data_IF_948314269738
#
_entry.id   IF_948314269738
#
_cell.length_a   1.000
_cell.length_b   1.000
_cell.length_c   1.000
_cell.angle_alpha   90.00
_cell.angle_beta   90.00
_cell.angle_gamma   90.00
#
_symmetry.space_group_name_H-M   'P 1'
#
loop_
_entity.id
_entity.type
_entity.pdbx_description
1 polymer ?
#
# COMPACT_ATOMS: atom_id res chain seq x y z
N UNK A 1 -9.95 -5.65 96.08
CA UNK A 1 -10.27 -7.02 95.72
C UNK A 1 -10.40 -7.23 94.52
N UNK A 2 -10.14 -8.31 94.52
CA UNK A 2 -9.84 -9.36 92.68
C UNK A 2 -8.96 -8.61 91.36
N UNK A 3 -8.17 -8.85 91.33
CA UNK A 3 -7.66 -10.01 90.59
C UNK A 3 -8.24 -10.23 89.39
N UNK A 4 -8.04 -10.50 88.31
CA UNK A 4 -7.21 -11.34 87.43
C UNK A 4 -7.15 -11.01 86.06
N UNK A 5 -6.16 -11.90 85.42
CA UNK A 5 -5.11 -11.06 84.95
C UNK A 5 -5.25 -11.29 82.90
N UNK A 6 -4.84 -10.88 81.93
CA UNK A 6 -4.27 -11.44 81.19
C UNK A 6 -4.23 -12.51 80.13
N UNK A 7 -4.38 -12.16 78.93
CA UNK A 7 -3.75 -13.14 77.83
C UNK A 7 -3.18 -12.24 76.41
N UNK A 8 -2.26 -11.89 76.47
CA UNK A 8 -1.83 -11.58 75.01
C UNK A 8 -2.12 -12.41 74.18
N UNK A 9 -2.57 -11.95 73.12
CA UNK A 9 -2.21 -12.38 71.52
C UNK A 9 -1.66 -11.65 70.56
N UNK A 10 -0.55 -11.66 70.32
CA UNK A 10 0.11 -11.58 69.22
C UNK A 10 0.37 -11.85 67.82
N UNK A 11 -0.77 -11.68 67.18
CA UNK A 11 -1.26 -12.02 65.89
C UNK A 11 -0.42 -11.39 64.68
N UNK A 12 0.95 -12.05 64.71
CA UNK A 12 1.76 -11.28 63.65
C UNK A 12 1.22 -11.38 62.41
N UNK A 13 0.80 -10.35 61.92
CA UNK A 13 0.88 -9.98 60.38
C UNK A 13 1.48 -10.06 59.76
N UNK A 14 1.92 -11.39 59.09
CA UNK A 14 2.71 -11.75 58.18
C UNK A 14 2.36 -11.62 56.76
N UNK A 15 2.42 -10.37 56.04
CA UNK A 15 2.50 -9.93 54.56
C UNK A 15 3.36 -10.77 53.97
N UNK A 16 2.35 -11.77 53.36
CA UNK A 16 2.92 -12.34 52.57
C UNK A 16 3.48 -11.63 50.89
N UNK A 17 4.04 -10.97 51.09
CA UNK A 17 4.69 -10.96 49.38
C UNK A 17 5.10 -11.57 48.68
N UNK A 18 4.20 -12.43 47.84
CA UNK A 18 3.96 -13.00 46.88
C UNK A 18 4.75 -12.39 45.70
N UNK A 19 6.22 -12.41 45.70
CA UNK A 19 6.73 -12.09 43.98
C UNK A 19 6.35 -13.11 43.52
N UNK A 20 5.70 -13.02 43.34
CA UNK A 20 5.68 -13.91 41.39
C UNK A 20 6.47 -13.49 40.56
N UNK A 21 7.67 -14.16 40.63
CA UNK A 21 8.79 -14.25 39.39
C UNK A 21 8.17 -14.18 38.01
N UNK A 22 8.50 -13.61 36.89
CA UNK A 22 7.94 -14.30 35.55
C UNK A 22 8.34 -15.30 35.74
N UNK A 23 7.42 -16.12 35.30
CA UNK A 23 7.72 -17.50 34.57
C UNK A 23 8.85 -17.21 33.84
N UNK A 24 9.71 -18.31 33.19
CA UNK A 24 10.61 -17.99 32.69
C UNK A 24 10.36 -17.82 31.27
N UNK A 25 10.94 -16.84 30.43
CA UNK A 25 10.26 -16.68 28.34
C UNK A 25 10.57 -17.93 28.30
N UNK A 26 9.48 -18.18 27.26
CA UNK A 26 9.06 -19.23 26.85
C UNK A 26 10.27 -19.69 25.55
N UNK A 27 11.14 -19.87 25.80
CA UNK A 27 12.01 -20.05 24.43
C UNK A 27 12.11 -20.26 23.43
N UNK A 28 12.17 -18.93 22.45
CA UNK A 28 11.76 -18.66 21.31
C UNK A 28 12.45 -20.08 20.07
N UNK A 29 13.05 -20.78 20.84
CA UNK A 29 13.59 -21.76 19.37
C UNK A 29 12.54 -22.89 19.47
N UNK A 30 11.81 -23.11 20.15
CA UNK A 30 10.51 -24.17 20.02
C UNK A 30 9.59 -24.10 18.82
N UNK A 31 9.85 -24.63 17.75
CA UNK A 31 9.01 -24.11 16.70
C UNK A 31 8.21 -22.50 16.55
N UNK A 32 9.09 -21.85 15.46
CA UNK A 32 9.30 -20.56 15.07
C UNK A 32 7.88 -20.48 14.42
N UNK A 33 7.72 -21.57 13.43
CA UNK A 33 6.82 -21.72 12.21
C UNK A 33 5.47 -21.66 13.07
N UNK A 34 5.14 -22.53 13.76
CA UNK A 34 3.41 -22.41 14.56
C UNK A 34 3.66 -20.76 15.18
N UNK A 35 4.78 -20.36 16.04
CA UNK A 35 4.70 -19.27 16.72
C UNK A 35 4.10 -18.09 15.52
N UNK A 36 4.74 -18.14 14.65
CA UNK A 36 4.59 -17.44 13.35
C UNK A 36 3.14 -17.24 12.89
N UNK A 37 2.56 -18.42 12.87
CA UNK A 37 1.10 -18.70 12.12
C UNK A 37 0.03 -18.08 13.35
N UNK A 38 0.44 -18.36 14.67
CA UNK A 38 -0.62 -18.06 15.47
C UNK A 38 -0.49 -16.35 15.89
N UNK A 39 0.88 -15.85 15.22
CA UNK A 39 0.83 -14.60 15.71
C UNK A 39 0.03 -13.93 14.24
N UNK A 40 0.42 -14.80 13.28
CA UNK A 40 -0.14 -14.17 11.61
C UNK A 40 -2.29 -14.33 11.67
N UNK A 41 -2.60 -15.17 12.22
CA UNK A 41 -3.88 -15.47 12.98
C UNK A 41 -4.33 -14.59 13.82
N UNK A 42 -3.58 -14.06 15.15
CA UNK A 42 -4.55 -13.33 16.15
C UNK A 42 -4.21 -11.77 15.91
N UNK A 43 -3.00 -11.68 15.09
CA UNK A 43 -3.09 -10.31 15.00
C UNK A 43 -4.17 -9.80 13.37
N UNK A 44 -5.22 -9.89 13.55
CA UNK A 44 -6.13 -9.71 12.32
C UNK A 44 -5.48 -8.72 11.41
N UNK A 45 -4.66 -9.22 10.45
CA UNK A 45 -4.01 -8.13 9.59
C UNK A 45 -4.74 -8.86 8.47
N UNK A 46 -4.54 -7.72 6.91
CA UNK A 46 -4.64 -8.22 5.59
C UNK A 46 -4.03 -9.23 5.32
N UNK A 47 -4.38 -10.07 4.67
CA UNK A 47 -3.40 -11.55 4.06
C UNK A 47 -2.36 -10.92 3.08
N UNK A 48 -2.37 -9.79 2.05
CA UNK A 48 -0.99 -9.45 1.70
C UNK A 48 0.11 -9.01 2.89
N UNK A 49 -0.72 -8.41 4.25
CA UNK A 49 0.11 -8.54 5.23
C UNK A 49 0.95 -9.17 6.14
N UNK A 50 -0.26 -10.28 6.05
CA UNK A 50 0.41 -11.59 6.31
C UNK A 50 1.42 -12.34 5.46
N UNK A 51 1.07 -12.26 5.15
CA UNK A 51 2.16 -12.60 3.69
C UNK A 51 3.66 -11.98 3.48
N UNK A 52 3.36 -10.76 3.69
CA UNK A 52 4.77 -9.54 4.42
C UNK A 52 5.78 -9.81 5.41
N UNK A 53 4.47 -10.08 6.35
CA UNK A 53 5.23 -9.95 7.93
C UNK A 53 5.57 -11.79 7.87
N UNK A 54 5.05 -12.45 7.27
CA UNK A 54 5.87 -14.21 7.58
C UNK A 54 7.56 -14.36 6.68
N UNK A 55 7.07 -13.74 5.57
CA UNK A 55 8.87 -13.59 4.86
C UNK A 55 9.90 -12.80 6.23
N UNK A 56 9.18 -11.62 6.27
CA UNK A 56 10.64 -10.91 7.26
C UNK A 56 10.83 -11.01 8.36
N UNK A 57 9.65 -11.97 9.10
CA UNK A 57 10.00 -12.56 10.44
C UNK A 57 10.78 -13.92 9.89
N UNK A 58 10.45 -15.01 9.32
CA UNK A 58 11.54 -15.72 8.71
C UNK A 58 12.81 -15.13 9.01
N UNK A 59 12.67 -14.30 7.99
CA UNK A 59 14.08 -13.40 8.24
C UNK A 59 15.11 -12.90 9.12
N UNK A 60 14.15 -12.63 10.40
CA UNK A 60 14.23 -12.37 11.46
C UNK A 60 14.98 -13.64 11.98
N UNK A 61 14.36 -14.25 12.37
CA UNK A 61 14.53 -15.95 13.61
C UNK A 61 16.03 -16.49 12.60
N UNK A 62 15.82 -16.51 10.96
CA UNK A 62 17.44 -17.06 10.45
C UNK A 62 18.80 -16.33 11.11
N UNK A 63 18.22 -14.79 11.00
CA UNK A 63 19.56 -13.97 11.38
C UNK A 63 19.74 -14.31 12.69
N UNK A 64 18.92 -14.07 13.69
CA UNK A 64 18.83 -14.91 15.21
C UNK A 64 20.13 -15.93 15.05
N UNK A 65 19.43 -16.85 14.66
CA UNK A 65 20.02 -18.30 15.23
C UNK A 65 21.13 -18.22 14.39
N UNK A 66 21.68 -17.52 12.71
CA UNK A 66 22.69 -17.39 12.34
C UNK A 66 24.03 -17.14 13.16
N UNK A 67 23.95 -15.80 14.55
CA UNK A 67 23.64 -15.50 15.14
C UNK A 67 24.42 -15.88 16.80
N UNK A 68 23.52 -17.26 17.21
CA UNK A 68 23.65 -17.96 17.99
C UNK A 68 23.05 -17.52 19.18
N UNK A 69 21.88 -16.41 19.02
CA UNK A 69 21.44 -15.50 20.05
C UNK A 69 20.34 -16.57 20.51
N UNK A 70 20.20 -16.89 21.96
CA UNK A 70 19.70 -17.61 22.47
C UNK A 70 18.16 -17.05 23.05
N UNK A 71 18.66 -15.78 23.76
CA UNK A 71 16.96 -14.63 24.27
C UNK A 71 17.73 -13.46 23.44
N UNK A 72 16.73 -12.88 23.10
CA UNK A 72 16.49 -11.60 22.35
C UNK A 72 16.31 -10.38 23.50
N UNK A 73 16.79 -9.21 23.43
CA UNK A 73 17.07 -8.13 24.03
C UNK A 73 17.15 -7.04 23.53
N UNK A 74 16.95 -5.57 24.05
CA UNK A 74 16.81 -4.34 23.28
C UNK A 74 18.06 -4.32 22.05
N UNK A 75 19.10 -4.74 22.42
CA UNK A 75 20.30 -4.63 21.83
C UNK A 75 20.32 -5.31 20.73
N UNK A 76 19.88 -7.18 20.57
CA UNK A 76 19.65 -7.42 19.48
C UNK A 76 18.64 -6.71 18.16
N UNK A 77 17.53 -6.21 18.92
CA UNK A 77 16.92 -5.61 17.77
C UNK A 77 17.67 -4.55 17.24
N UNK A 78 18.66 -3.81 18.32
CA UNK A 78 18.90 -2.72 17.38
C UNK A 78 20.16 -3.29 16.32
N UNK A 79 20.86 -4.16 17.04
CA UNK A 79 21.69 -4.45 15.88
C UNK A 79 21.23 -5.10 14.60
N UNK A 80 19.98 -5.95 14.63
CA UNK A 80 19.30 -6.53 13.32
C UNK A 80 18.75 -5.15 12.60
N UNK A 81 18.09 -4.40 13.33
CA UNK A 81 17.71 -3.09 12.67
C UNK A 81 19.33 -1.84 11.97
N UNK A 82 20.35 -1.81 11.93
CA UNK A 82 21.67 -1.81 11.87
C UNK A 82 21.78 -2.19 10.55
N UNK A 83 21.74 -4.27 10.74
CA UNK A 83 22.23 -4.84 9.58
C UNK A 83 21.46 -5.05 8.41
N UNK A 84 20.07 -4.51 9.07
CA UNK A 84 18.67 -4.28 8.01
C UNK A 84 19.62 -2.68 6.50
N UNK A 85 19.30 -2.00 7.88
CA UNK A 85 20.05 -0.17 6.90
C UNK A 85 21.30 -0.78 6.32
N UNK A 86 22.00 -1.54 6.18
CA UNK A 86 23.41 -1.92 5.09
C UNK A 86 23.54 -2.83 4.33
N UNK A 87 21.71 -3.41 4.56
CA UNK A 87 21.52 -4.61 3.35
C UNK A 87 20.86 -4.27 2.49
N UNK A 88 19.70 -3.34 3.11
CA UNK A 88 18.31 -2.99 2.12
C UNK A 88 18.34 -1.36 2.15
N UNK A 89 17.16 -1.59 1.48
CA UNK A 89 17.23 0.26 1.32
C UNK A 89 16.18 0.59 2.77
N UNK A 90 16.40 2.09 3.20
CA UNK A 90 15.80 2.17 4.94
C UNK A 90 13.78 1.95 4.18
N UNK A 91 13.71 2.19 3.19
CA UNK A 91 12.14 2.13 3.85
C UNK A 91 11.55 0.56 3.20
N UNK A 92 12.76 -0.55 3.17
CA UNK A 92 12.92 -2.11 3.30
C UNK A 92 12.95 -2.44 5.10
N UNK A 93 13.94 -1.82 5.38
CA UNK A 93 14.21 -1.54 6.42
C UNK A 93 13.02 -1.70 7.79
N UNK A 94 12.49 -0.22 7.48
CA UNK A 94 11.28 -0.09 8.04
C UNK A 94 10.18 -0.63 7.93
N UNK A 95 10.05 -1.46 7.15
CA UNK A 95 9.12 -2.46 6.73
C UNK A 95 9.01 -3.64 7.67
N UNK A 96 10.19 -4.00 7.48
CA UNK A 96 11.15 -5.13 8.51
C UNK A 96 11.40 -5.25 9.87
N UNK A 97 11.44 -3.77 10.41
CA UNK A 97 11.50 -3.12 12.10
C UNK A 97 10.06 -3.21 12.37
N UNK A 98 9.09 -2.76 11.64
CA UNK A 98 7.82 -2.83 11.74
C UNK A 98 6.98 -4.28 12.12
N UNK A 99 7.19 -5.16 11.22
CA UNK A 99 6.67 -6.30 11.73
C UNK A 99 7.61 -7.13 12.88
N UNK A 100 8.57 -6.70 12.83
CA UNK A 100 9.41 -7.21 14.24
C UNK A 100 8.32 -6.99 15.77
N UNK A 101 8.60 -5.31 15.85
CA UNK A 101 7.72 -4.47 16.47
C UNK A 101 6.39 -5.36 16.81
N UNK A 102 5.47 -5.56 15.53
CA UNK A 102 4.44 -6.12 16.05
C UNK A 102 4.04 -7.66 16.26
N UNK A 103 5.10 -8.15 16.17
CA UNK A 103 5.58 -9.89 16.65
C UNK A 103 5.68 -9.23 18.63
N UNK A 104 6.83 -8.54 19.16
CA UNK A 104 7.00 -8.43 20.40
C UNK A 104 5.80 -8.32 21.11
N UNK A 105 5.09 -6.88 20.75
CA UNK A 105 3.77 -6.40 21.08
C UNK A 105 2.51 -7.54 21.00
N UNK A 106 2.20 -8.22 20.25
CA UNK A 106 1.57 -9.33 20.02
C UNK A 106 2.16 -10.19 21.05
N UNK A 107 3.57 -10.96 21.34
CA UNK A 107 4.12 -11.59 22.52
C UNK A 107 3.99 -11.29 23.76
N UNK A 108 4.19 -9.87 23.86
CA UNK A 108 4.18 -9.20 25.07
C UNK A 108 2.20 -9.44 25.84
N UNK A 109 1.59 -8.89 24.92
CA UNK A 109 -0.28 -9.29 24.88
C UNK A 109 -0.42 -10.48 25.71
N UNK A 110 0.02 -11.83 24.88
CA UNK A 110 -0.07 -13.09 25.26
C UNK A 110 0.53 -13.49 26.35
N UNK A 111 1.88 -12.45 27.25
CA UNK A 111 2.79 -12.90 27.96
C UNK A 111 3.53 -14.29 27.55
N UNK A 112 3.57 -14.11 26.35
CA UNK A 112 5.01 -14.99 26.02
C UNK A 112 6.00 -14.27 26.16
N UNK A 113 6.49 -13.45 25.80
CA UNK A 113 7.90 -12.90 26.01
C UNK A 113 7.77 -11.54 25.90
N UNK A 114 8.73 -10.65 26.67
CA UNK A 114 8.91 -9.09 26.78
C UNK A 114 8.83 -8.36 25.98
N UNK A 115 8.71 -7.16 25.31
CA UNK A 115 8.46 -6.45 24.77
C UNK A 115 9.69 -5.66 24.06
N UNK A 116 10.85 -6.08 23.81
CA UNK A 116 12.17 -5.84 23.53
C UNK A 116 12.16 -5.11 22.33
N UNK A 117 11.46 -5.00 21.50
CA UNK A 117 11.02 -3.84 21.04
C UNK A 117 10.34 -2.44 20.39
N UNK A 118 10.09 -2.37 22.05
CA UNK A 118 8.60 -1.00 22.39
C UNK A 118 9.26 -0.03 22.23
N UNK A 119 10.47 0.48 22.32
CA UNK A 119 10.84 1.94 22.66
C UNK A 119 11.80 2.11 21.05
N UNK A 120 12.15 1.13 20.12
CA UNK A 120 13.09 0.95 19.39
C UNK A 120 12.19 1.91 17.58
N UNK A 121 13.24 3.19 17.86
CA UNK A 121 12.63 4.09 16.80
C UNK A 121 12.66 3.49 15.48
N UNK A 122 11.39 3.56 14.68
CA UNK A 122 11.62 3.25 13.44
C UNK A 122 12.53 4.37 12.24
N UNK A 123 13.09 3.48 11.37
CA UNK A 123 13.93 4.48 10.48
C UNK A 123 13.49 5.54 9.60
N UNK A 124 13.70 6.71 10.24
CA UNK A 124 13.37 8.13 9.71
C UNK A 124 13.32 8.00 7.92
N UNK A 125 12.08 8.01 7.42
CA UNK A 125 12.77 8.02 5.88
C UNK A 125 12.67 9.89 5.28
N UNK A 126 14.36 10.19 5.34
CA UNK A 126 14.28 12.02 5.14
C UNK A 126 14.02 12.27 3.84
N UNK A 127 12.83 13.22 3.87
CA UNK A 127 12.46 13.91 2.81
C UNK A 127 11.09 13.27 2.82
N UNK A 128 9.94 14.41 2.51
CA UNK A 128 8.74 13.78 1.62
C UNK A 128 8.70 13.89 -0.26
N UNK A 129 10.23 13.53 -0.33
CA UNK A 129 10.55 13.34 -1.71
C UNK A 129 9.70 12.21 -2.02
N UNK A 130 9.15 12.08 -3.42
CA UNK A 130 8.20 11.07 -4.14
C UNK A 130 9.50 10.33 -4.79
N UNK A 131 9.46 9.45 -4.12
CA UNK A 131 10.11 8.25 -4.96
C UNK A 131 10.04 7.73 -6.40
N UNK A 132 8.83 8.27 -6.73
CA UNK A 132 8.36 8.07 -8.28
C UNK A 132 8.13 9.19 -8.92
N UNK A 133 8.52 9.33 -9.93
CA UNK A 133 7.77 10.92 -10.57
C UNK A 133 6.74 10.87 -11.28
N UNK A 134 6.29 12.09 -11.05
CA UNK A 134 5.13 11.80 -11.98
C UNK A 134 5.29 12.37 -13.82
N UNK A 135 4.70 11.72 -14.91
CA UNK A 135 4.74 12.62 -16.11
C UNK A 135 4.32 13.67 -16.13
N UNK A 136 5.39 14.35 -17.23
CA UNK A 136 4.55 15.99 -17.37
C UNK A 136 3.06 15.67 -18.76
N UNK A 137 2.46 16.42 -18.75
CA UNK A 137 1.28 16.47 -20.04
C UNK A 137 2.31 15.92 -21.46
N UNK A 138 3.40 16.47 -21.63
CA UNK A 138 3.91 15.86 -22.82
C UNK A 138 4.35 14.52 -22.85
N UNK A 139 4.40 14.48 -21.67
CA UNK A 139 5.45 12.50 -21.82
C UNK A 139 3.90 11.68 -21.39
N UNK A 140 2.81 12.45 -20.98
CA UNK A 140 1.65 11.61 -20.96
C UNK A 140 0.94 11.41 -22.15
N UNK A 141 1.00 12.32 -23.08
CA UNK A 141 0.25 12.60 -24.41
C UNK A 141 1.28 11.09 -25.50
N UNK A 142 2.76 11.27 -25.06
CA UNK A 142 3.68 10.84 -25.75
C UNK A 142 3.23 9.33 -25.67
N UNK A 143 3.17 8.94 -24.26
CA UNK A 143 2.97 7.45 -23.87
C UNK A 143 1.61 6.96 -24.49
N UNK A 144 0.56 7.68 -24.50
CA UNK A 144 -0.65 7.21 -25.23
C UNK A 144 -0.51 7.45 -26.54
N UNK A 145 0.29 8.13 -27.11
CA UNK A 145 0.42 8.24 -28.91
C UNK A 145 0.84 6.87 -29.09
N UNK A 146 2.32 5.76 -28.73
CA UNK A 146 2.85 4.98 -28.61
C UNK A 146 2.35 3.65 -29.03
N UNK A 147 1.01 3.55 -27.92
CA UNK A 147 0.15 2.76 -27.94
C UNK A 147 -1.06 2.51 -28.82
N UNK A 148 -1.13 3.47 -29.68
CA UNK A 148 -2.25 3.13 -30.56
C UNK A 148 -2.12 2.34 -31.61
N UNK A 149 -3.27 1.64 -31.69
CA UNK A 149 -2.89 0.31 -32.73
C UNK A 149 -4.20 -0.41 -33.03
N UNK A 150 -4.69 -1.54 -33.75
CA UNK A 150 -5.77 -1.88 -34.31
C UNK A 150 -6.24 -3.27 -33.91
N UNK A 151 -4.66 -4.01 -33.39
CA UNK A 151 -4.89 -4.59 -32.89
C UNK A 151 -5.67 -5.22 -31.38
N UNK A 152 -6.06 -6.38 -30.79
CA UNK A 152 -6.71 -6.72 -29.46
C UNK A 152 -6.08 -5.55 -28.42
N UNK A 153 -5.02 -6.44 -28.21
CA UNK A 153 -3.88 -6.32 -27.30
C UNK A 153 -3.39 -4.78 -27.41
N UNK A 154 -3.46 -3.82 -28.66
CA UNK A 154 -3.31 -2.86 -28.90
C UNK A 154 -4.27 -1.54 -27.51
N UNK A 155 -5.19 -1.83 -28.34
CA UNK A 155 -6.92 -1.31 -28.00
C UNK A 155 -6.69 -1.64 -26.52
N UNK A 156 -6.30 -3.24 -26.05
CA UNK A 156 -6.64 -3.51 -24.50
C UNK A 156 -5.56 -2.20 -23.55
N UNK A 157 -4.09 -2.10 -24.05
CA UNK A 157 -3.49 -1.23 -23.66
C UNK A 157 -3.26 -0.47 -23.71
N UNK A 158 -3.94 0.63 -24.89
CA UNK A 158 -4.18 2.01 -24.62
C UNK A 158 -5.27 2.33 -23.85
N UNK A 159 -6.56 1.40 -23.91
CA UNK A 159 -7.56 1.73 -23.14
C UNK A 159 -7.04 1.89 -21.38
N UNK A 160 -6.25 0.42 -21.55
CA UNK A 160 -5.96 -0.01 -19.75
C UNK A 160 -5.24 1.77 -18.97
N UNK A 161 -3.99 1.81 -19.90
CA UNK A 161 -3.36 3.43 -19.68
C UNK A 161 -3.82 4.37 -19.67
N UNK A 162 -4.59 4.50 -20.28
CA UNK A 162 -5.48 5.97 -20.54
C UNK A 162 -6.01 5.91 -19.50
N UNK A 163 -6.88 4.95 -18.95
CA UNK A 163 -7.80 4.72 -17.53
C UNK A 163 -6.95 5.15 -16.36
N UNK A 164 -5.83 4.33 -16.49
CA UNK A 164 -4.56 4.69 -15.19
C UNK A 164 -4.23 6.18 -15.52
N UNK A 165 -3.87 6.99 -16.36
CA UNK A 165 -2.98 8.56 -16.41
C UNK A 165 -4.71 9.33 -15.85
N UNK A 166 -5.63 9.47 -16.47
CA UNK A 166 -6.19 10.14 -16.66
C UNK A 166 -7.48 9.80 -14.94
N UNK A 167 -7.74 8.28 -14.60
CA UNK A 167 -8.45 8.27 -13.24
C UNK A 167 -7.72 7.81 -12.04
N UNK A 168 -6.49 7.25 -12.73
CA UNK A 168 -5.39 7.24 -11.12
C UNK A 168 -5.60 6.07 -10.69
N UNK A 169 -6.61 4.79 -11.28
CA UNK A 169 -6.51 3.75 -10.30
C UNK A 169 -5.61 2.78 -10.10
N UNK A 170 -5.16 2.16 -8.90
CA UNK A 170 -4.41 1.49 -8.15
C UNK A 170 -4.63 0.34 -8.95
N UNK A 171 -3.66 -0.35 -9.34
CA UNK A 171 -3.56 -1.93 -10.24
C UNK A 171 -4.25 -2.94 -9.88
N UNK A 172 -4.37 -3.37 -8.40
CA UNK A 172 -5.35 -3.77 -7.85
C UNK A 172 -6.74 -3.75 -8.06
N UNK A 173 -7.60 -2.32 -8.11
CA UNK A 173 -8.28 -2.00 -8.65
C UNK A 173 -9.05 -2.12 -9.72
N UNK A 174 -7.65 -1.61 -11.10
CA UNK A 174 -8.10 -2.24 -12.05
C UNK A 174 -8.31 -4.03 -12.61
N UNK A 175 -7.61 -4.40 -11.21
CA UNK A 175 -7.66 -6.20 -11.29
C UNK A 175 -8.74 -6.78 -10.96
N UNK A 176 -9.46 -6.05 -10.33
CA UNK A 176 -10.94 -6.61 -9.68
C UNK A 176 -12.00 -5.75 -10.51
N UNK A 177 -11.79 -4.42 -11.34
CA UNK A 177 -12.58 -3.90 -11.84
C UNK A 177 -13.69 -5.24 -13.33
N UNK A 178 -14.84 -5.18 -13.04
CA UNK A 178 -15.58 -5.91 -13.85
C UNK A 178 -16.58 -4.86 -14.91
N UNK A 179 -17.13 -5.73 -15.89
CA UNK A 179 -18.20 -5.26 -16.79
C UNK A 179 -19.55 -3.88 -15.74
N UNK A 180 -20.03 -4.73 -15.25
CA UNK A 180 -21.05 -4.89 -14.45
C UNK A 180 -20.21 -3.60 -13.60
N UNK A 181 -19.34 -3.04 -12.65
CA UNK A 181 -19.34 -2.14 -12.09
C UNK A 181 -19.28 -0.44 -13.46
N UNK A 182 -19.49 -0.89 -14.56
CA UNK A 182 -19.89 0.49 -15.16
C UNK A 182 -21.01 0.74 -15.10
N UNK A 183 -21.53 1.79 -14.71
CA UNK A 183 -22.94 2.35 -14.03
C UNK A 183 -22.99 3.70 -14.52
N UNK A 184 -24.41 3.91 -15.49
CA UNK A 184 -25.06 5.80 -15.57
C UNK A 184 -25.30 5.77 -14.31
N UNK A 185 -24.60 7.10 -14.04
CA UNK A 185 -25.65 7.91 -12.84
C UNK A 185 -25.90 9.38 -13.58
N UNK A 186 -27.11 9.61 -13.89
CA UNK A 186 -27.67 10.55 -14.59
C UNK A 186 -26.95 10.46 -15.74
N UNK A 187 -26.54 11.50 -16.51
CA UNK A 187 -25.90 11.70 -17.60
C UNK A 187 -24.49 11.33 -17.71
N UNK A 188 -24.03 10.84 -16.30
CA UNK A 188 -22.54 10.64 -16.35
C UNK A 188 -22.54 9.00 -16.06
N UNK A 189 -21.16 7.98 -16.88
CA UNK A 189 -20.74 7.08 -16.76
C UNK A 189 -19.67 6.93 -15.81
N UNK A 190 -19.96 6.12 -14.25
CA UNK A 190 -19.03 5.93 -13.21
C UNK A 190 -18.70 4.22 -13.30
N UNK A 191 -17.67 4.07 -12.71
CA UNK A 191 -16.94 2.78 -12.55
C UNK A 191 -16.96 2.51 -11.13
N UNK A 192 -17.41 1.69 -10.76
CA UNK A 192 -17.35 1.45 -8.73
C UNK A 192 -15.96 0.11 -8.87
N UNK A 193 -15.19 0.56 -7.79
CA UNK A 193 -14.09 0.47 -7.20
C UNK A 193 -13.97 0.12 -6.00
N UNK A 194 -12.67 -1.37 -6.07
CA UNK A 194 -12.84 -1.80 -4.67
C UNK A 194 -11.47 -1.47 -4.11
N UNK A 195 -11.43 -0.64 -3.24
CA UNK A 195 -10.21 0.05 -2.71
C UNK A 195 -9.13 -1.18 -1.72
N UNK A 196 -7.59 -1.03 -1.81
CA UNK A 196 -6.97 -2.11 -1.09
C UNK A 196 -7.31 -2.17 -0.01
N UNK A 197 -7.60 -3.16 0.77
CA UNK A 197 -8.25 -3.74 2.31
C UNK A 197 -9.47 -3.35 2.40
N UNK A 198 -10.39 -3.23 1.22
CA UNK A 198 -12.23 -2.94 1.69
C UNK A 198 -12.21 -4.64 0.85
N UNK A 199 -13.21 -4.89 1.47
CA UNK A 199 -14.46 -6.17 0.74
C UNK A 199 -15.54 -5.79 -0.10
N UNK A 200 -15.59 -4.46 -0.07
CA UNK A 200 -16.76 -4.12 -0.86
C UNK A 200 -16.24 -3.28 -1.89
N UNK A 201 -16.81 -3.04 -3.13
CA UNK A 201 -16.63 -1.84 -3.87
C UNK A 201 -17.54 -0.33 -3.29
N UNK A 202 -16.86 0.39 -2.63
CA UNK A 202 -17.26 1.29 -2.19
C UNK A 202 -16.81 2.77 -2.43
N UNK A 203 -16.33 2.68 -3.33
CA UNK A 203 -15.48 3.98 -3.95
C UNK A 203 -15.99 3.86 -5.48
N UNK A 204 -16.49 5.58 -5.94
CA UNK A 204 -16.30 5.42 -7.37
C UNK A 204 -15.60 6.03 -8.11
N UNK A 205 -15.35 5.93 -9.22
CA UNK A 205 -14.93 7.45 -10.31
C UNK A 205 -15.69 7.41 -11.32
N UNK A 206 -15.79 8.73 -11.72
CA UNK A 206 -16.43 9.10 -13.04
C UNK A 206 -15.13 9.12 -14.39
N UNK A 207 -15.98 8.68 -15.79
CA UNK A 207 -15.36 8.43 -16.24
C UNK A 207 -16.05 9.01 -17.77
N UNK A 208 -15.33 10.08 -18.06
CA UNK A 208 -15.37 11.29 -19.24
C UNK A 208 -15.30 10.48 -20.79
N UNK A 209 -15.90 11.13 -21.69
CA UNK A 209 -15.86 10.43 -22.82
C UNK A 209 -14.55 9.74 -23.46
N UNK A 210 -13.56 10.37 -23.01
CA UNK A 210 -11.78 10.10 -23.12
C UNK A 210 -11.49 9.50 -22.74
N UNK A 211 -11.99 8.77 -21.93
CA UNK A 211 -11.59 7.59 -20.69
C UNK A 211 -12.55 6.16 -21.35
N UNK A 212 -13.77 6.86 -21.40
CA UNK A 212 -14.57 5.83 -22.22
C UNK A 212 -14.64 4.85 -23.27
N UNK A 213 -14.30 5.75 -24.64
CA UNK A 213 -14.18 5.74 -26.00
C UNK A 213 -13.19 4.34 -26.31
N UNK A 214 -11.85 4.39 -25.27
CA UNK A 214 -11.42 3.34 -25.48
C UNK A 214 -11.34 2.47 -25.19
N UNK A 215 -12.11 2.13 -24.25
CA UNK A 215 -12.89 0.94 -23.08
C UNK A 215 -13.67 0.29 -24.02
N UNK A 216 -14.62 0.87 -24.49
CA UNK A 216 -15.49 0.41 -25.38
C UNK A 216 -14.89 -0.12 -26.84
N UNK A 217 -13.99 1.15 -27.38
CA UNK A 217 -13.73 0.21 -28.74
C UNK A 217 -12.45 -0.89 -28.25
N UNK A 218 -11.72 -1.21 -27.06
CA UNK A 218 -11.50 -2.33 -26.83
C UNK A 218 -12.53 -3.61 -26.68
N UNK A 219 -13.19 -3.20 -26.06
CA UNK A 219 -14.75 -3.85 -25.78
C UNK A 219 -15.26 -4.81 -27.03
N UNK A 220 -15.35 -4.15 -27.59
CA UNK A 220 -15.76 -4.23 -29.23
C UNK A 220 -14.81 -5.22 -29.84
N UNK A 221 -14.05 -4.98 -29.79
CA UNK A 221 -13.20 -5.67 -30.35
C UNK A 221 -13.09 -6.78 -29.78
N UNK A 222 -12.74 -7.28 -28.40
CA UNK A 222 -12.75 -8.46 -27.64
C UNK A 222 -14.13 -9.15 -28.04
N UNK A 223 -14.98 -8.62 -28.25
CA UNK A 223 -15.97 -9.46 -28.62
C UNK A 223 -16.24 -10.17 -30.04
N UNK A 224 -15.74 -8.99 -30.73
CA UNK A 224 -15.07 -9.68 -32.03
C UNK A 224 -14.28 -10.88 -32.46
N UNK A 225 -13.60 -11.08 -31.40
CA UNK A 225 -13.03 -11.91 -31.55
C UNK A 225 -13.24 -13.12 -31.11
N UNK A 226 -14.45 -13.26 -30.30
CA UNK A 226 -15.31 -14.63 -30.21
C UNK A 226 -14.75 -15.45 -29.31
N UNK A 227 -14.12 -15.54 -28.79
CA UNK A 227 -13.36 -16.79 -28.19
C UNK A 227 -13.85 -16.78 -26.32
N UNK A 228 -14.69 -15.91 -26.14
CA UNK A 228 -15.75 -15.52 -24.69
C UNK A 228 -16.76 -15.09 -24.73
N UNK A 229 -17.71 -15.49 -24.28
CA UNK A 229 -18.47 -14.40 -23.77
C UNK A 229 -18.48 -13.22 -22.77
N UNK A 230 -18.56 -12.45 -23.27
CA UNK A 230 -18.38 -10.96 -22.46
C UNK A 230 -19.89 -10.61 -22.11
N UNK A 231 -19.83 -10.64 -20.55
CA UNK A 231 -21.02 -10.39 -19.78
C UNK A 231 -20.34 -9.57 -18.39
N UNK A 232 -21.58 -9.42 -17.90
CA UNK A 232 -21.59 -8.38 -16.57
C UNK A 232 -20.38 -8.72 -15.94
N UNK A 233 -19.92 -10.05 -15.36
CA UNK A 233 -19.39 -10.57 -14.77
C UNK A 233 -17.53 -10.64 -15.24
N UNK A 234 -17.57 -10.64 -16.49
CA UNK A 234 -16.24 -10.21 -17.03
C UNK A 234 -15.61 -9.54 -16.52
N UNK A 235 -14.14 -9.57 -16.51
CA UNK A 235 -13.42 -8.39 -16.12
C UNK A 235 -13.38 -7.42 -17.17
N UNK A 236 -13.45 -6.13 -16.27
CA UNK A 236 -12.83 -5.46 -17.34
C UNK A 236 -11.90 -4.93 -18.27
N UNK A 237 -10.79 -5.62 -17.93
CA UNK A 237 -9.37 -5.51 -18.84
C UNK A 237 -9.35 -6.89 -18.73
N UNK A 238 -8.84 -7.83 -19.72
CA UNK A 238 -9.14 -9.15 -19.29
C UNK A 238 -7.40 -9.65 -19.86
N UNK A 239 -7.08 -10.81 -19.65
CA UNK A 239 -5.31 -11.43 -20.29
C UNK A 239 -6.16 -12.05 -21.61
N UNK A 240 -4.72 -11.50 -22.47
CA UNK A 240 -4.81 -12.36 -23.59
C UNK A 240 -3.69 -13.27 -24.05
N UNK A 241 -3.62 -13.70 -23.14
CA UNK A 241 -1.93 -15.31 -23.05
C UNK A 241 -3.12 -16.18 -23.11
N UNK A 242 -2.80 -17.15 -24.20
CA UNK A 242 -3.34 -18.39 -23.80
C UNK A 242 -4.03 -19.39 -22.91
N UNK A 243 -2.78 -19.27 -21.49
CA UNK A 243 -2.66 -19.70 -20.17
C UNK A 243 -3.87 -19.46 -19.03
N UNK A 244 -4.28 -17.96 -19.42
CA UNK A 244 -5.28 -16.84 -18.58
C UNK A 244 -5.92 -16.08 -19.58
N UNK A 245 -6.69 -16.86 -20.70
CA UNK A 245 -7.42 -15.95 -21.88
C UNK A 245 -8.48 -15.27 -21.17
N UNK A 246 -9.39 -14.17 -21.10
CA UNK A 246 -10.45 -13.77 -20.11
C UNK A 246 -10.57 -13.37 -18.60
N UNK A 247 -9.30 -14.80 -18.04
CA UNK A 247 -9.66 -13.97 -16.97
C UNK A 247 -8.83 -12.42 -16.47
N UNK A 248 -9.10 -12.04 -15.58
CA UNK A 248 -8.60 -10.85 -14.91
C UNK A 248 -6.87 -10.71 -15.33
N UNK A 249 -6.50 -9.14 -15.62
CA UNK A 249 -4.56 -9.15 -15.52
C UNK A 249 -4.81 -9.25 -14.02
N UNK A 250 -3.36 -9.88 -14.29
CA UNK A 250 -3.28 -9.71 -12.88
C UNK A 250 -2.72 -8.17 -12.43
N UNK A 251 -2.21 -8.05 -11.17
CA UNK A 251 -1.15 -6.65 -11.10
C UNK A 251 0.44 -6.66 -11.62
N UNK A 252 1.00 -7.72 -11.99
CA UNK A 252 1.91 -8.17 -12.09
C UNK A 252 1.92 -7.30 -14.02
N UNK A 253 0.72 -8.01 -14.64
CA UNK A 253 1.01 -7.61 -16.04
C UNK A 253 0.74 -6.08 -16.06
N UNK A 254 -0.02 -5.94 -15.59
CA UNK A 254 -0.46 -4.05 -15.77
C UNK A 254 0.53 -3.61 -15.34
N UNK A 255 1.73 -4.05 -14.32
CA UNK A 255 3.06 -3.17 -14.19
C UNK A 255 3.79 -3.54 -15.08
N UNK A 256 3.44 -4.34 -15.92
CA UNK A 256 4.49 -5.02 -17.08
C UNK A 256 4.26 -3.78 -18.66
N UNK A 257 2.80 -4.02 -18.60
CA UNK A 257 2.04 -3.21 -19.73
C UNK A 257 2.42 -1.83 -19.41
N UNK A 258 2.46 -1.14 -18.25
CA UNK A 258 2.60 0.19 -17.94
C UNK A 258 4.18 0.63 -17.80
N UNK A 259 4.91 -0.41 -18.15
CA UNK A 259 6.35 -0.43 -18.51
C UNK A 259 6.94 -0.42 -19.48
N UNK A 260 6.25 -1.41 -20.47
CA UNK A 260 6.32 -1.19 -21.69
C UNK A 260 5.99 -0.31 -22.48
N UNK A 261 4.72 0.33 -22.26
CA UNK A 261 4.41 1.76 -22.56
C UNK A 261 5.23 2.85 -22.49
N UNK A 262 5.72 2.73 -21.09
CA UNK A 262 7.07 4.05 -20.94
C UNK A 262 8.13 3.71 -22.07
N UNK A 263 9.05 2.84 -21.79
CA UNK A 263 10.05 2.42 -22.99
C UNK A 263 9.56 2.80 -24.21
N UNK A 264 8.25 2.16 -24.87
CA UNK A 264 7.89 2.50 -25.89
C UNK A 264 8.32 4.10 -26.63
N UNK A 265 7.28 4.79 -25.52
CA UNK A 265 7.59 6.30 -25.56
C UNK A 265 9.22 6.79 -25.00
N UNK A 266 10.07 6.39 -24.81
CA UNK A 266 11.16 6.63 -24.68
C UNK A 266 11.61 7.21 -22.81
N UNK A 267 10.79 6.98 -22.10
CA UNK A 267 10.95 7.01 -20.80
C UNK A 267 11.00 5.87 -19.93
N UNK A 268 12.56 5.15 -20.18
CA UNK A 268 12.80 4.12 -19.57
C UNK A 268 13.72 4.73 -18.00
N UNK A 269 12.81 4.31 -17.14
CA UNK A 269 13.74 5.06 -16.05
C UNK A 269 13.02 4.05 -14.56
N UNK A 270 13.42 3.39 -13.80
CA UNK A 270 13.14 3.24 -12.49
C UNK A 270 11.98 3.97 -11.78
N UNK A 271 12.40 5.36 -11.80
CA UNK A 271 11.24 6.29 -11.13
C UNK A 271 10.25 6.41 -11.42
N UNK A 272 9.85 5.90 -13.02
CA UNK A 272 8.27 5.91 -13.65
C UNK A 272 8.22 4.35 -14.04
N UNK A 273 7.07 4.28 -12.95
CA UNK A 273 6.07 3.10 -12.86
C UNK A 273 4.65 2.90 -12.84
N UNK A 274 3.45 2.02 -12.86
CA UNK A 274 2.38 2.39 -12.70
C UNK A 274 1.89 3.70 -11.79
N UNK A 275 2.67 3.48 -10.31
CA UNK A 275 2.04 4.45 -9.43
C UNK A 275 2.38 5.60 -10.78
N UNK A 276 3.84 5.79 -10.86
CA UNK A 276 3.45 7.53 -11.57
C UNK A 276 2.63 7.58 -12.88
N UNK A 277 1.62 6.88 -13.37
CA UNK A 277 0.28 7.02 -13.46
C UNK A 277 -0.84 8.17 -12.84
N UNK A 278 -0.66 7.09 -11.80
CA UNK A 278 -1.58 7.74 -10.54
C UNK A 278 -1.14 8.92 -10.09
N UNK A 279 -0.35 9.62 -9.66
CA UNK A 279 0.50 10.73 -9.44
C UNK A 279 0.14 11.48 -10.41
N UNK A 280 0.63 11.14 -11.75
CA UNK A 280 0.35 12.27 -13.02
C UNK A 280 -0.98 12.60 -12.61
N UNK A 281 -1.82 11.57 -12.82
CA UNK A 281 -3.51 11.74 -12.54
C UNK A 281 -3.75 13.22 -11.11
N UNK A 282 -3.02 12.71 -10.30
CA UNK A 282 -3.50 13.84 -8.95
C UNK A 282 -2.47 15.12 -9.71
N UNK A 283 -1.67 15.12 -10.23
CA UNK A 283 -0.89 16.82 -10.79
C UNK A 283 -1.42 17.25 -11.40
N UNK A 284 -1.76 16.06 -12.48
CA UNK A 284 -2.92 17.02 -13.74
C UNK A 284 -3.68 17.11 -13.35
N UNK A 285 -4.90 16.74 -12.25
CA UNK A 285 -6.43 17.54 -11.97
C UNK A 285 -5.78 19.20 -11.36
N UNK A 286 -4.95 18.82 -10.21
CA UNK A 286 -4.23 19.90 -9.27
C UNK A 286 -3.80 21.08 -10.47
N UNK A 287 -2.84 20.83 -11.95
CA UNK A 287 -2.55 21.86 -12.51
C UNK A 287 -3.72 22.47 -13.48
N UNK A 288 -4.57 21.49 -13.68
CA UNK A 288 -6.53 21.81 -14.64
C UNK A 288 -7.02 22.45 -13.21
N UNK A 289 -6.57 23.02 -12.46
CA UNK A 289 -7.36 23.84 -11.13
C UNK A 289 -8.14 23.32 -10.31
N UNK A 290 -8.39 21.42 -10.02
CA UNK A 290 -8.96 21.16 -9.17
C UNK A 290 -8.21 21.47 -7.65
N UNK A 291 -9.45 21.52 -6.77
CA UNK A 291 -9.01 22.01 -5.35
C UNK A 291 -8.22 20.78 -4.70
N UNK A 292 -7.41 20.53 -3.39
CA UNK A 292 -7.24 19.87 -2.91
C UNK A 292 -7.53 18.80 -2.31
N UNK A 293 -9.05 19.10 -1.98
CA UNK A 293 -9.79 17.98 -1.69
C UNK A 293 -10.61 17.14 -2.92
N UNK A 294 -10.92 18.23 -4.31
CA UNK A 294 -11.05 17.24 -5.76
C UNK A 294 -9.82 16.40 -5.94
N UNK A 295 -8.86 16.75 -5.29
CA UNK A 295 -7.73 16.09 -6.01
C UNK A 295 -7.90 14.97 -5.29
N UNK A 296 -7.68 14.97 -3.81
CA UNK A 296 -7.78 13.71 -2.65
C UNK A 296 -9.01 12.66 -2.84
N UNK A 297 -10.07 13.19 -3.44
CA UNK A 297 -10.99 12.33 -3.96
C UNK A 297 -10.57 11.86 -5.18
N UNK A 298 -10.13 11.97 -5.98
CA UNK A 298 -9.81 11.60 -7.53
C UNK A 298 -8.78 10.12 -6.90
N UNK A 299 -7.69 10.63 -6.07
CA UNK A 299 -7.22 9.87 -5.65
C UNK A 299 -7.40 8.63 -4.91
N UNK A 300 -8.56 8.89 -3.81
CA UNK A 300 -9.01 8.19 -2.54
C UNK A 300 -8.56 7.81 -2.05
N UNK A 301 -7.61 9.04 -1.53
CA UNK A 301 -6.49 8.98 -0.05
C UNK A 301 -7.69 8.96 0.94
N UNK A 302 -7.12 7.98 2.01
CA UNK A 302 -7.58 8.25 3.19
C UNK A 302 -7.61 9.88 3.88
N UNK A 303 -5.80 9.97 4.16
CA UNK A 303 -5.08 10.96 4.39
C UNK A 303 -4.75 12.15 3.60
N UNK A 304 -5.03 13.81 3.75
CA UNK A 304 -4.92 14.59 2.92
C UNK A 304 -3.75 14.87 2.88
N UNK A 305 -3.05 14.69 3.75
CA UNK A 305 -1.61 14.73 3.95
C UNK A 305 -0.43 13.51 2.72
N UNK A 306 -1.22 13.27 2.44
CA UNK A 306 -0.78 12.04 0.96
C UNK A 306 -1.38 12.88 -0.32
N UNK A 307 -2.13 13.46 -0.17
CA UNK A 307 -2.25 14.30 -1.48
C UNK A 307 -1.37 15.90 -1.66
N UNK A 308 -1.36 16.32 -0.38
CA UNK A 308 -0.22 17.83 0.13
C UNK A 308 1.05 17.30 -0.62
N UNK A 309 1.83 16.31 -0.71
CA UNK A 309 2.84 16.11 -1.09
C UNK A 309 3.09 16.24 -2.78
N UNK A 310 1.75 15.87 -3.33
CA UNK A 310 1.76 16.63 -4.83
C UNK A 310 1.60 18.03 -5.34
N UNK A 311 0.42 18.75 -4.04
CA UNK A 311 0.78 20.02 -4.53
C UNK A 311 2.08 21.21 -4.42
N UNK A 312 2.61 20.45 -3.63
CA UNK A 312 4.52 20.81 -3.74
C UNK A 312 5.30 20.45 -4.67
N UNK A 313 4.75 19.49 -5.81
CA UNK A 313 5.40 19.07 -6.67
C UNK A 313 4.52 20.01 -7.48
N UNK A 314 3.40 20.72 -7.74
CA UNK A 314 3.26 21.58 -8.59
C UNK A 314 3.82 22.59 -8.80
N UNK A 315 4.49 22.89 -9.95
CA UNK A 315 5.95 23.84 -10.17
C UNK A 315 5.32 25.13 -9.16
N UNK A 316 6.08 25.59 -8.18
CA UNK A 316 6.38 26.56 -7.36
C UNK A 316 7.00 27.75 -8.35
N UNK A 317 6.77 27.43 -8.93
CA UNK A 317 7.49 29.14 -10.09
C UNK A 317 6.53 29.55 -10.80
N UNK A 318 5.88 28.22 -11.42
CA UNK A 318 4.90 29.04 -12.33
C UNK A 318 3.61 29.17 -11.75
N UNK A 319 3.16 29.09 -10.14
CA UNK A 319 1.86 29.48 -9.28
C UNK A 319 2.69 29.92 -8.68
N UNK A 320 3.95 31.27 -8.27
CA UNK A 320 4.51 31.70 -7.37
C UNK A 320 3.43 32.33 -5.99
N UNK A 321 3.08 32.10 -4.89
CA UNK A 321 2.19 33.05 -4.05
C UNK A 321 2.40 34.20 -4.01
N UNK A 322 3.69 34.65 -4.32
CA UNK A 322 4.28 35.62 -4.48
C UNK A 322 3.40 37.04 -5.61
N UNK A 323 2.83 36.39 -6.90
CA UNK A 323 2.50 36.99 -7.65
C UNK A 323 1.08 37.21 -7.26
N UNK A 324 -0.16 36.54 -6.28
CA UNK A 324 -0.86 37.12 -5.92
C UNK A 324 -0.68 38.20 -4.41
N UNK A 325 0.55 37.99 -3.87
CA UNK A 325 0.77 39.60 -3.15
C UNK A 325 0.97 40.46 -4.06
N UNK A 326 1.72 40.37 -5.60
CA UNK A 326 2.20 41.57 -6.33
C UNK A 326 0.46 42.19 -6.83
N UNK A 327 -0.32 41.51 -6.98
CA UNK A 327 -1.50 41.51 -7.59
C UNK A 327 -2.37 42.28 -6.39
N UNK A 328 -2.35 42.10 -5.43
CA UNK A 328 -3.01 43.28 -4.19
C UNK A 328 -2.14 44.71 -4.08
N UNK A 329 -1.05 44.78 -4.44
CA UNK A 329 -0.03 45.63 -3.80
C UNK A 329 0.31 46.78 -5.00
N UNK A 330 -0.24 46.50 -6.51
CA UNK A 330 0.39 47.05 -7.37
C UNK A 330 -1.17 47.53 -7.84
N UNK A 331 -2.51 47.29 -7.42
CA UNK A 331 -3.58 47.93 -7.69
C UNK A 331 -3.74 49.07 -6.81
#
# INVERSE_FOLDING_TARGET
MQNIPGNGNETQNQLITATQQPSSPVALSADVEMLLERFLVEAELAETTKETYRRTLRGFFAWKEERGIADLDRSHILAYKQDMLARVRPSTASTYLTAVKSLFKWLESVRAYPNVAADIKTVKLVGNIHRKDALTPAQAKRVLQVLKGDTLQAKRDFALVNLLIRVGLRSVEVTRGRLGDLRNRGDQTILLVQGKGRVEKDALVVLTDATLGPIYDYLAARRCEGREVVGEDSPLFASLSNKTYGKPLSTRSIRQIAKEALRAAGLDSERLTTHSFRHSAVTFALLGGASLQQAQALARHTNLTTTMVYAHNVDRVSQAPERFVDGLLDD
#
